data_IF_021692663702
#
_entry.id   IF_021692663702
#
_cell.length_a   1.000
_cell.length_b   1.000
_cell.length_c   1.000
_cell.angle_alpha   90.00
_cell.angle_beta   90.00
_cell.angle_gamma   90.00
#
_symmetry.space_group_name_H-M   'P 1'
#
loop_
_entity.id
_entity.type
_entity.pdbx_description
1 polymer ?
#
# COMPACT_ATOMS: atom_id res chain seq x y z
N UNK A 1 -21.23 13.41 -3.00
CA UNK A 1 -21.48 12.92 -1.57
C UNK A 1 -20.72 11.52 -0.58
N UNK A 2 -21.43 11.51 0.24
CA UNK A 2 -20.78 10.51 0.78
C UNK A 2 -20.34 9.25 -0.10
N UNK A 3 -21.70 8.83 -0.67
CA UNK A 3 -21.62 8.00 -1.56
C UNK A 3 -20.76 7.66 -2.86
N UNK A 4 -20.52 8.97 -3.06
CA UNK A 4 -19.06 9.42 -4.25
C UNK A 4 -18.00 9.00 -3.67
N UNK A 5 -17.70 9.04 -2.84
CA UNK A 5 -16.51 8.71 -1.93
C UNK A 5 -16.26 7.06 -1.60
N UNK A 6 -17.38 6.61 -1.45
CA UNK A 6 -17.37 5.22 -1.46
C UNK A 6 -17.13 4.36 -2.86
N UNK A 7 -17.63 5.28 -3.75
CA UNK A 7 -17.14 4.71 -5.21
C UNK A 7 -15.88 4.66 -5.48
N UNK A 8 -15.26 6.02 -5.02
CA UNK A 8 -14.24 6.62 -5.36
C UNK A 8 -12.98 5.59 -4.64
N UNK A 9 -13.20 5.33 -3.31
CA UNK A 9 -12.67 4.10 -2.70
C UNK A 9 -12.37 2.78 -3.42
N UNK A 10 -13.65 2.36 -3.88
CA UNK A 10 -13.97 1.23 -4.86
C UNK A 10 -13.02 1.08 -6.23
N UNK A 11 -13.06 2.42 -6.82
CA UNK A 11 -11.98 2.36 -7.99
C UNK A 11 -10.70 2.72 -7.70
N UNK A 12 -10.14 3.09 -6.33
CA UNK A 12 -9.24 3.48 -6.09
C UNK A 12 -8.20 2.30 -5.73
N UNK A 13 -9.13 1.13 -5.04
CA UNK A 13 -8.73 0.22 -4.47
C UNK A 13 -8.33 -0.71 -5.62
N UNK A 14 -9.09 -0.34 -6.99
CA UNK A 14 -9.39 -1.61 -8.25
C UNK A 14 -7.58 -1.28 -8.62
N UNK A 15 -7.48 -0.21 -8.93
CA UNK A 15 -6.58 0.92 -9.30
C UNK A 15 -5.05 0.68 -8.75
N UNK A 16 -5.33 0.71 -7.81
CA UNK A 16 -4.00 -0.17 -6.41
C UNK A 16 -4.04 -1.86 -6.75
N UNK A 17 -4.88 -2.43 -6.55
CA UNK A 17 -4.65 -3.53 -6.88
C UNK A 17 -3.95 -4.32 -8.03
N UNK A 18 -4.41 -3.44 -9.37
CA UNK A 18 -4.02 -3.93 -10.43
C UNK A 18 -2.61 -2.93 -11.01
N UNK A 19 -1.85 -1.89 -10.36
CA UNK A 19 -0.93 -1.60 -10.77
C UNK A 19 0.02 -1.27 -9.17
N UNK A 20 1.34 -0.76 -10.08
CA UNK A 20 2.45 -1.04 -9.03
C UNK A 20 2.27 0.21 -8.08
N UNK A 21 2.78 -0.12 -6.42
CA UNK A 21 3.31 0.72 -5.64
C UNK A 21 4.36 1.92 -5.95
N UNK A 22 3.42 3.14 -6.52
CA UNK A 22 4.56 4.35 -7.14
C UNK A 22 3.72 5.50 -6.39
N UNK A 23 4.64 6.78 -7.12
CA UNK A 23 3.60 8.18 -6.78
C UNK A 23 1.99 7.91 -7.30
N UNK A 24 1.57 7.40 -8.01
CA UNK A 24 0.14 7.77 -8.09
C UNK A 24 -0.80 7.04 -6.61
N UNK A 25 -0.03 5.43 -5.95
CA UNK A 25 -0.73 4.77 -5.33
C UNK A 25 -0.51 5.73 -3.95
N UNK A 26 0.41 6.92 -3.84
CA UNK A 26 0.98 7.36 -2.92
C UNK A 26 -0.05 8.97 -3.04
N UNK A 27 0.07 9.28 -4.38
CA UNK A 27 -1.26 10.61 -4.18
C UNK A 27 -2.44 10.36 -4.06
N UNK A 28 -3.24 9.38 -4.60
CA UNK A 28 -4.32 8.29 -3.96
C UNK A 28 -4.38 8.49 -2.53
N UNK A 29 -3.61 7.78 -2.05
CA UNK A 29 -3.96 7.83 -0.38
C UNK A 29 -4.08 9.36 0.27
N UNK A 30 -2.38 10.23 -0.26
CA UNK A 30 -2.34 11.14 0.37
C UNK A 30 -4.34 12.17 -0.27
N UNK A 31 -4.89 11.87 -1.27
CA UNK A 31 -6.29 12.65 -1.24
C UNK A 31 -7.36 12.11 -0.25
N UNK A 32 -7.24 11.04 0.01
CA UNK A 32 -8.21 10.24 0.78
C UNK A 32 -7.43 10.37 2.43
N UNK A 33 -6.49 10.93 2.68
CA UNK A 33 -5.79 11.24 4.12
C UNK A 33 -6.34 12.93 4.27
N UNK A 34 -6.33 13.71 3.21
CA UNK A 34 -6.93 15.07 3.50
C UNK A 34 -8.26 14.73 3.21
N UNK A 35 -9.34 14.39 2.74
CA UNK A 35 -10.38 14.45 3.05
C UNK A 35 -11.00 13.37 4.32
N UNK A 36 -10.61 12.33 4.89
CA UNK A 36 -10.38 11.68 5.69
C UNK A 36 -10.30 12.41 7.18
N UNK A 37 -9.15 13.62 6.90
CA UNK A 37 -9.60 14.56 8.38
C UNK A 37 -10.19 15.50 8.03
N UNK A 38 -10.82 15.98 6.93
CA UNK A 38 -12.40 16.94 7.09
C UNK A 38 -12.94 15.97 7.50
N UNK A 39 -13.83 14.73 6.96
CA UNK A 39 -14.86 13.85 7.32
C UNK A 39 -14.91 13.27 8.66
N UNK A 40 -13.33 13.14 9.26
CA UNK A 40 -13.24 12.44 10.32
C UNK A 40 -13.34 10.49 10.51
N UNK A 41 -12.68 10.37 9.31
CA UNK A 41 -12.87 9.01 8.74
C UNK A 41 -11.16 8.52 9.29
N UNK A 42 -11.42 7.26 9.72
CA UNK A 42 -10.17 6.65 10.51
C UNK A 42 -9.67 5.46 9.08
N UNK A 43 -8.22 5.49 9.57
CA UNK A 43 -7.94 4.63 8.87
C UNK A 43 -7.27 2.82 9.11
N UNK A 44 -8.39 2.83 10.68
CA UNK A 44 -8.62 1.51 10.93
C UNK A 44 -10.17 1.30 10.84
N UNK A 45 -10.54 2.01 10.35
CA UNK A 45 -12.45 1.98 9.87
C UNK A 45 -12.16 0.85 8.15
N UNK A 46 -12.01 0.26 7.80
CA UNK A 46 -11.95 -0.26 6.83
C UNK A 46 -13.56 -0.30 5.81
N UNK A 47 -14.06 -0.01 6.72
CA UNK A 47 -15.53 0.36 6.10
C UNK A 47 -15.89 2.12 5.70
N UNK A 48 -14.76 2.51 6.10
CA UNK A 48 -14.77 4.27 5.45
C UNK A 48 -13.75 4.07 4.23
N UNK A 49 -13.59 5.06 3.44
CA UNK A 49 -13.51 5.05 1.91
C UNK A 49 -12.04 5.60 2.49
N UNK A 50 -11.35 6.19 3.84
CA UNK A 50 -10.45 6.23 3.64
C UNK A 50 -9.53 4.84 4.43
N UNK A 51 -9.93 4.09 5.06
CA UNK A 51 -9.36 2.49 5.48
C UNK A 51 -9.61 2.10 4.58
N UNK A 52 -10.53 1.64 3.28
CA UNK A 52 -10.26 0.97 2.47
C UNK A 52 -9.50 0.85 1.67
N UNK A 53 -9.13 2.31 0.91
CA UNK A 53 -7.41 2.88 0.57
C UNK A 53 -6.36 2.32 1.41
N UNK A 54 -6.47 2.61 2.58
CA UNK A 54 -5.32 2.62 3.34
C UNK A 54 -4.98 1.14 3.16
N UNK A 55 -6.11 0.17 3.70
CA UNK A 55 -5.30 -1.26 3.41
C UNK A 55 -5.25 -1.90 2.41
N UNK A 56 -5.54 -1.04 1.26
CA UNK A 56 -5.03 -1.79 -0.28
C UNK A 56 -4.21 -1.44 -0.61
N UNK A 57 -3.46 0.18 0.33
CA UNK A 57 -2.16 0.61 -0.13
C UNK A 57 -0.67 -0.71 0.76
N UNK A 58 -1.45 -0.69 1.74
CA UNK A 58 -1.08 -1.53 3.09
C UNK A 58 -0.62 -2.75 2.18
N UNK A 59 -1.77 -3.38 1.68
CA UNK A 59 -1.84 -4.98 1.28
C UNK A 59 -0.31 -4.73 -0.24
N UNK A 60 -0.28 -4.06 -0.78
CA UNK A 60 0.37 -4.13 -2.18
C UNK A 60 1.82 -3.64 -2.31
N UNK A 61 1.78 -2.74 -1.13
CA UNK A 61 3.27 -2.65 -0.95
C UNK A 61 3.30 -3.60 0.04
N UNK A 62 3.17 -4.67 1.30
CA UNK A 62 3.98 -5.86 1.67
C UNK A 62 3.93 -6.96 0.21
N UNK A 63 3.23 -6.89 -0.60
CA UNK A 63 3.35 -7.80 -1.67
C UNK A 63 4.79 -6.93 -2.39
N UNK A 64 5.18 -5.96 -2.92
CA UNK A 64 5.75 -5.39 -2.86
C UNK A 64 7.51 -5.76 -2.35
N UNK A 65 7.27 -6.13 -0.91
CA UNK A 65 8.48 -5.99 -0.07
C UNK A 65 9.02 -7.72 -0.06
N UNK A 66 7.89 -8.12 -0.14
CA UNK A 66 8.54 -9.70 -0.62
C UNK A 66 9.50 -10.47 -1.49
N UNK A 67 10.37 -10.46 -0.74
CA UNK A 67 11.48 -11.10 -1.88
C UNK A 67 11.52 -13.36 -0.80
N UNK A 68 11.19 -13.29 -2.24
CA UNK A 68 11.21 -15.05 -2.44
C UNK A 68 13.01 -14.94 -2.82
N UNK A 69 13.35 -15.81 -1.44
CA UNK A 69 14.75 -16.30 -1.77
C UNK A 69 15.27 -17.60 -2.38
N UNK A 70 13.88 -17.96 -3.34
CA UNK A 70 14.25 -18.33 -4.55
C UNK A 70 14.54 -18.58 -5.35
N UNK A 71 15.39 -18.60 -6.17
CA UNK A 71 15.72 -18.88 -7.62
C UNK A 71 14.74 -19.06 -8.31
N UNK A 72 13.66 -18.24 -8.78
CA UNK A 72 13.23 -18.27 -9.93
C UNK A 72 13.58 -16.75 -10.65
N UNK A 73 13.68 -16.42 -12.00
CA UNK A 73 14.28 -15.68 -12.96
C UNK A 73 14.04 -14.27 -12.15
N UNK A 74 14.99 -13.18 -12.03
CA UNK A 74 15.01 -11.74 -11.67
C UNK A 74 13.97 -10.87 -12.67
N UNK A 75 12.97 -11.78 -13.68
CA UNK A 75 12.11 -11.50 -14.01
C UNK A 75 10.86 -11.53 -13.18
N UNK A 76 10.67 -11.98 -12.20
CA UNK A 76 9.20 -12.34 -11.24
C UNK A 76 9.71 -11.38 -10.04
N UNK A 77 10.50 -11.04 -9.37
CA UNK A 77 10.20 -9.90 -8.69
C UNK A 77 9.86 -9.40 -8.85
N UNK A 78 9.06 -8.52 -7.77
CA UNK A 78 8.43 -7.19 -7.80
C UNK A 78 9.16 -6.27 -8.40
N UNK A 79 8.85 -4.73 -8.89
CA UNK A 79 9.92 -3.72 -8.56
C UNK A 79 10.00 -3.27 -7.92
N UNK A 80 11.16 -2.80 -7.61
CA UNK A 80 11.59 -1.88 -6.21
C UNK A 80 10.56 -0.81 -5.94
N UNK A 81 9.71 0.00 -4.96
CA UNK A 81 9.15 0.87 -4.87
C UNK A 81 9.94 2.31 -4.85
N UNK A 82 9.35 3.13 -6.24
CA UNK A 82 10.41 4.45 -6.69
C UNK A 82 10.80 4.99 -5.05
N UNK A 83 11.74 5.71 -4.60
CA UNK A 83 12.00 6.13 -3.31
C UNK A 83 11.19 7.24 -3.06
N UNK A 84 10.58 7.96 -3.93
CA UNK A 84 10.09 9.11 -3.64
C UNK A 84 8.40 8.83 -3.19
N UNK A 85 7.87 7.40 -3.91
CA UNK A 85 6.55 7.20 -3.39
C UNK A 85 7.03 6.25 -2.35
N UNK A 86 8.12 5.35 -2.03
CA UNK A 86 8.34 5.28 -0.22
C UNK A 86 8.05 5.99 0.50
N UNK A 87 8.84 7.39 0.68
CA UNK A 87 9.34 8.06 1.41
C UNK A 87 7.73 8.97 1.87
N UNK A 88 7.48 9.05 0.67
CA UNK A 88 5.46 10.07 0.86
C UNK A 88 4.92 9.01 1.55
N UNK A 89 4.81 7.78 0.88
CA UNK A 89 3.75 6.53 1.85
C UNK A 89 3.93 6.49 3.05
N UNK A 90 4.98 6.19 3.24
CA UNK A 90 6.13 6.05 5.17
C UNK A 90 5.65 7.43 5.76
N UNK A 91 5.71 9.12 5.38
CA UNK A 91 4.75 10.22 5.81
C UNK A 91 3.48 9.78 6.13
N UNK A 92 2.81 9.27 5.20
CA UNK A 92 1.39 9.08 4.83
C UNK A 92 1.06 8.00 6.40
N UNK A 93 1.51 7.17 6.36
CA UNK A 93 1.37 6.16 7.10
C UNK A 93 1.49 6.08 8.64
N UNK A 94 2.45 7.14 9.38
CA UNK A 94 3.22 7.65 10.31
C UNK A 94 2.23 8.84 10.56
N UNK A 95 1.51 9.84 9.64
CA UNK A 95 0.65 10.89 9.66
C UNK A 95 -0.87 10.20 10.43
N UNK A 96 -1.55 8.76 9.69
CA UNK A 96 -2.18 7.72 10.50
C UNK A 96 -2.15 7.17 11.11
N UNK A 97 -0.78 7.33 12.46
CA UNK A 97 -0.33 6.47 13.21
C UNK A 97 0.02 4.80 12.93
N UNK A 98 0.46 4.72 12.01
CA UNK A 98 0.40 3.59 11.29
C UNK A 98 1.87 3.05 10.94
N UNK A 99 2.55 1.76 11.45
CA UNK A 99 3.54 1.52 10.58
C UNK A 99 3.87 1.11 9.04
N UNK A 100 4.80 1.62 8.73
CA UNK A 100 5.23 0.88 6.90
C UNK A 100 5.40 -0.40 6.84
N UNK A 101 4.75 -1.17 6.05
CA UNK A 101 5.60 -2.33 5.41
C UNK A 101 6.94 -2.45 5.68
N UNK A 102 7.57 -3.35 6.46
CA UNK A 102 8.98 -3.69 6.37
C UNK A 102 9.58 -4.66 5.54
N UNK A 103 10.81 -4.47 4.64
CA UNK A 103 11.39 -5.42 3.93
C UNK A 103 11.38 -6.81 4.52
N UNK A 104 10.27 -7.83 4.42
CA UNK A 104 10.24 -9.92 4.66
C UNK A 104 11.08 -10.39 3.55
N UNK A 105 12.71 -10.33 4.26
CA UNK A 105 13.16 -11.40 3.09
C UNK A 105 12.45 -13.18 3.78
N UNK A 106 11.79 -13.84 2.94
CA UNK A 106 11.63 -15.18 3.08
C UNK A 106 13.17 -16.03 3.32
N UNK A 107 13.02 -16.20 4.58
CA UNK A 107 13.66 -17.37 4.87
C UNK A 107 13.45 -18.37 4.30
N UNK A 108 13.89 -19.37 3.44
CA UNK A 108 14.10 -20.70 3.41
C UNK A 108 15.21 -20.49 1.92
N UNK A 109 16.19 -21.70 1.58
CA UNK A 109 16.19 -23.12 2.31
C UNK A 109 17.61 -23.30 2.65
N UNK A 110 17.83 -23.69 3.73
CA UNK A 110 18.84 -24.60 4.40
C UNK A 110 19.60 -25.70 3.38
N UNK A 111 20.46 -25.35 2.43
CA UNK A 111 20.92 -26.52 1.61
C UNK A 111 20.82 -28.32 2.57
N UNK A 112 20.79 -28.89 2.24
CA UNK A 112 20.49 -30.31 2.83
C UNK A 112 22.18 -30.32 2.41
N UNK A 113 22.87 -31.29 3.60
CA UNK A 113 24.30 -31.66 3.60
C UNK A 113 23.87 -33.16 2.80
#
# INVERSE_FOLDING_TARGET
GEEAWHHLSSEAVQVIAHGDIDETAAAILGSFVAEGRRRGWSAADSSSPLGAVFAAVQSEWLRSTVRDGELEDALHEPLPIPEAADQRLRGLFAELGAAAPEPVAVRGATPPQ
#
